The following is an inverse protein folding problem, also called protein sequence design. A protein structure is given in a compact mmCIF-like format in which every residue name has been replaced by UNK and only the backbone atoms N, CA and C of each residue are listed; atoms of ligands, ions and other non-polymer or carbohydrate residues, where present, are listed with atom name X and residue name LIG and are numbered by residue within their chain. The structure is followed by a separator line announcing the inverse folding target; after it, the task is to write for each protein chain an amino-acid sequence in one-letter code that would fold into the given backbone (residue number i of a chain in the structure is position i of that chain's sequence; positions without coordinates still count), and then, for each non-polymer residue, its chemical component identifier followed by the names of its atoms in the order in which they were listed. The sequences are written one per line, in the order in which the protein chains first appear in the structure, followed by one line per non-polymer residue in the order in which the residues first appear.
data_IF_376683973582
#
_entry.id   IF_376683973582
#
_cell.length_a   1.000
_cell.length_b   1.000
_cell.length_c   1.000
_cell.angle_alpha   90.00
_cell.angle_beta   90.00
_cell.angle_gamma   90.00
#
_symmetry.space_group_name_H-M   'P 1'
#
loop_
_entity.id
_entity.type
_entity.pdbx_description
1 polymer ?
#
# COMPACT_ATOMS: atom_id res chain seq x y z
N UNK A 1 -17.77 -29.96 -26.21
CA UNK A 1 -15.92 -29.31 -26.56
C UNK A 1 -16.04 -28.45 -25.22
N UNK A 2 -14.90 -29.35 -24.49
CA UNK A 2 -14.40 -28.22 -23.47
C UNK A 2 -13.03 -27.43 -24.33
N UNK A 3 -12.99 -26.27 -24.31
CA UNK A 3 -12.08 -25.39 -24.99
C UNK A 3 -11.43 -24.84 -23.36
N UNK A 4 -9.95 -25.13 -23.34
CA UNK A 4 -8.40 -24.30 -23.25
C UNK A 4 -8.89 -23.44 -22.12
N UNK A 5 -8.52 -23.71 -20.81
CA UNK A 5 -8.23 -22.30 -19.83
C UNK A 5 -6.63 -22.52 -20.64
N UNK A 6 -6.26 -21.24 -21.22
CA UNK A 6 -5.06 -21.15 -21.57
C UNK A 6 -3.80 -20.49 -20.04
N UNK A 7 -3.65 -21.60 -20.38
CA UNK A 7 -2.32 -21.14 -18.91
C UNK A 7 -1.76 -19.86 -19.48
N UNK A 8 -1.06 -19.39 -17.73
CA UNK A 8 0.37 -18.26 -18.39
C UNK A 8 1.52 -18.65 -18.86
N UNK A 9 1.84 -18.12 -20.01
CA UNK A 9 2.82 -18.22 -20.44
C UNK A 9 3.52 -16.57 -20.85
N UNK A 10 4.35 -16.75 -19.49
CA UNK A 10 5.35 -15.08 -19.19
C UNK A 10 6.56 -15.48 -18.87
N UNK A 11 7.38 -16.23 -19.53
CA UNK A 11 8.52 -16.73 -18.78
C UNK A 11 9.71 -15.97 -19.82
N UNK A 12 10.20 -15.03 -19.07
CA UNK A 12 11.83 -14.33 -19.38
C UNK A 12 12.42 -15.59 -18.58
N UNK A 13 13.06 -16.39 -19.56
CA UNK A 13 13.67 -17.28 -18.85
C UNK A 13 15.45 -16.98 -19.07
N UNK A 14 16.30 -16.72 -17.59
CA UNK A 14 17.28 -16.93 -17.14
C UNK A 14 17.97 -18.20 -17.97
N UNK A 15 19.01 -18.39 -18.66
CA UNK A 15 19.82 -19.97 -18.81
C UNK A 15 20.16 -20.15 -17.17
N UNK A 16 19.93 -21.38 -16.85
CA UNK A 16 20.18 -22.11 -15.78
C UNK A 16 21.83 -23.00 -15.65
N UNK A 17 22.30 -22.69 -14.24
CA UNK A 17 23.22 -23.75 -14.43
C UNK A 17 22.59 -24.73 -13.63
N UNK A 18 22.89 -25.57 -13.60
CA UNK A 18 22.63 -26.80 -13.33
C UNK A 18 23.89 -27.73 -12.67
N UNK A 19 23.66 -27.77 -11.35
CA UNK A 19 24.32 -28.93 -10.49
C UNK A 19 23.76 -28.94 -8.88
N UNK A 20 23.69 -30.38 -9.01
CA UNK A 20 23.14 -30.85 -7.72
C UNK A 20 23.79 -30.81 -6.85
N UNK A 21 22.76 -30.86 -5.48
CA UNK A 21 23.08 -30.56 -3.86
C UNK A 21 22.07 -31.18 -3.00
N UNK A 22 21.95 -32.16 -2.85
CA UNK A 22 22.04 -33.09 -1.60
C UNK A 22 21.33 -32.66 -0.78
N UNK A 23 20.22 -33.07 0.25
CA UNK A 23 19.42 -32.70 1.29
C UNK A 23 20.40 -32.74 2.58
N UNK A 24 20.97 -31.28 3.09
CA UNK A 24 21.38 -31.18 4.32
C UNK A 24 20.82 -30.47 5.18
N UNK A 25 20.74 -31.18 6.18
CA UNK A 25 20.59 -30.63 7.75
C UNK A 25 20.11 -28.87 7.94
N UNK A 26 18.94 -29.30 8.89
CA UNK A 26 18.56 -27.60 9.22
C UNK A 26 19.64 -27.32 10.28
N UNK A 27 20.22 -26.28 9.83
CA UNK A 27 21.31 -25.67 10.49
C UNK A 27 20.41 -24.74 11.63
N UNK A 28 20.76 -25.46 13.01
CA UNK A 28 21.26 -24.55 14.14
C UNK A 28 20.77 -22.59 14.18
N UNK A 29 19.90 -22.89 14.94
CA UNK A 29 19.50 -21.26 15.42
C UNK A 29 20.78 -20.24 15.25
N UNK A 30 20.58 -19.51 14.50
CA UNK A 30 21.94 -18.43 14.27
C UNK A 30 21.86 -17.51 16.04
N UNK A 31 22.52 -17.36 16.68
CA UNK A 31 22.97 -16.28 17.76
C UNK A 31 22.25 -14.79 16.86
N UNK A 32 21.65 -14.08 17.94
CA UNK A 32 21.08 -12.78 17.25
C UNK A 32 22.13 -12.16 16.78
N UNK A 33 22.90 -11.69 15.47
CA UNK A 33 23.57 -11.18 14.47
C UNK A 33 23.80 -9.39 15.79
N UNK A 34 24.82 -9.36 16.26
CA UNK A 34 25.51 -8.29 17.28
C UNK A 34 25.58 -7.54 16.55
N UNK A 35 25.11 -6.03 16.72
CA UNK A 35 25.13 -4.99 16.58
C UNK A 35 26.06 -4.03 15.61
N UNK A 36 26.59 -3.76 14.49
CA UNK A 36 27.72 -3.12 14.46
C UNK A 36 28.24 -2.37 15.44
N UNK A 37 29.74 -2.22 15.21
CA UNK A 37 30.36 -1.77 16.24
C UNK A 37 30.37 -0.03 15.78
N UNK A 38 29.93 0.28 14.90
CA UNK A 38 29.52 1.44 14.41
C UNK A 38 28.52 2.31 15.17
N UNK A 39 28.76 3.65 15.49
CA UNK A 39 27.73 4.38 15.99
C UNK A 39 26.79 5.60 14.82
N UNK A 40 26.30 4.81 13.96
CA UNK A 40 25.46 5.36 12.58
C UNK A 40 24.33 6.62 12.52
N UNK A 41 24.42 6.72 14.06
CA UNK A 41 22.98 8.52 14.62
C UNK A 41 24.71 9.27 14.42
N UNK A 42 25.71 9.21 15.25
CA UNK A 42 26.78 9.91 15.38
C UNK A 42 26.95 9.89 13.74
N UNK A 43 27.65 9.32 13.07
CA UNK A 43 27.91 9.09 11.70
C UNK A 43 26.93 10.12 10.46
N UNK A 44 25.68 9.88 10.95
CA UNK A 44 24.48 10.98 10.16
C UNK A 44 24.66 12.32 11.01
N UNK A 45 24.65 12.41 12.11
CA UNK A 45 24.92 13.47 12.64
C UNK A 45 26.60 14.49 12.27
N UNK A 46 27.37 13.80 11.98
CA UNK A 46 28.75 14.21 11.95
C UNK A 46 28.79 15.42 11.07
N UNK A 47 29.85 16.63 11.56
CA UNK A 47 29.95 18.06 10.88
C UNK A 47 30.54 17.85 9.24
N UNK A 48 30.87 16.94 9.24
CA UNK A 48 31.19 16.65 7.85
C UNK A 48 30.30 15.92 6.70
N UNK A 49 29.04 15.02 7.18
CA UNK A 49 28.19 14.83 6.96
C UNK A 49 26.97 15.08 6.64
N UNK A 50 26.55 16.35 7.93
CA UNK A 50 25.32 17.08 8.10
C UNK A 50 23.63 16.26 7.59
N UNK A 51 24.07 15.15 7.69
CA UNK A 51 22.49 14.40 7.03
C UNK A 51 21.53 14.79 8.18
N UNK A 52 21.47 14.91 9.73
CA UNK A 52 20.20 14.76 10.19
C UNK A 52 20.37 16.84 10.82
N UNK A 53 20.97 17.61 9.69
CA UNK A 53 21.38 18.64 9.95
C UNK A 53 19.36 19.53 9.47
N UNK A 54 18.90 20.54 10.14
CA UNK A 54 17.94 20.77 10.20
C UNK A 54 17.19 21.40 8.61
N UNK A 55 16.03 20.61 8.53
CA UNK A 55 16.09 20.74 7.26
C UNK A 55 16.29 19.74 5.55
N UNK A 56 17.16 18.81 6.25
CA UNK A 56 17.36 18.08 5.45
C UNK A 56 17.14 16.62 5.72
N UNK A 57 17.23 15.62 6.37
CA UNK A 57 17.35 13.90 6.91
C UNK A 57 17.16 13.78 8.13
N UNK A 58 16.55 14.90 8.94
CA UNK A 58 16.28 15.02 10.22
C UNK A 58 14.51 14.01 10.53
N UNK A 59 14.09 14.75 11.65
CA UNK A 59 12.52 15.40 12.59
C UNK A 59 11.88 15.78 10.89
N UNK A 60 12.35 16.97 10.70
CA UNK A 60 11.44 17.33 9.78
C UNK A 60 12.85 17.14 8.70
N UNK A 61 12.04 16.10 7.69
CA UNK A 61 12.78 15.62 6.39
C UNK A 61 12.08 16.12 5.47
N UNK A 62 13.36 15.75 4.55
CA UNK A 62 13.09 15.64 2.73
C UNK A 62 12.95 14.54 2.03
N UNK A 63 12.49 14.53 0.89
CA UNK A 63 11.81 13.31 0.56
C UNK A 63 11.60 12.24 1.24
N UNK A 64 11.12 12.44 2.71
CA UNK A 64 10.18 11.36 3.17
C UNK A 64 11.45 10.42 3.67
N UNK A 65 12.57 10.98 4.23
CA UNK A 65 13.87 10.23 4.65
C UNK A 65 14.07 10.82 6.05
N UNK A 66 13.65 9.84 7.07
CA UNK A 66 14.19 10.42 8.23
C UNK A 66 15.58 9.79 8.91
N UNK A 67 16.40 10.18 9.36
CA UNK A 67 17.83 9.50 9.77
C UNK A 67 17.89 10.41 11.37
N UNK A 68 17.07 10.78 11.67
CA UNK A 68 17.18 11.19 13.15
C UNK A 68 17.05 10.25 14.14
N UNK A 69 15.50 9.89 13.91
CA UNK A 69 14.67 9.20 14.61
C UNK A 69 15.50 7.71 15.43
N UNK A 70 15.31 7.23 15.87
CA UNK A 70 15.91 5.77 16.25
C UNK A 70 15.30 4.95 15.63
N UNK A 71 15.24 3.52 15.74
CA UNK A 71 14.96 2.27 14.82
C UNK A 71 15.28 2.09 13.72
N UNK A 72 16.17 3.03 12.96
CA UNK A 72 16.31 3.36 11.66
C UNK A 72 16.07 2.18 10.66
N UNK A 73 16.82 0.75 11.19
CA UNK A 73 16.60 -0.35 10.49
C UNK A 73 14.94 -1.01 10.18
N UNK A 74 14.26 -0.87 10.94
CA UNK A 74 12.93 -1.19 10.96
C UNK A 74 12.14 -0.19 9.85
N UNK A 75 12.86 1.01 10.05
CA UNK A 75 12.36 1.83 8.93
C UNK A 75 12.79 2.40 7.98
N UNK A 76 13.55 1.68 7.22
CA UNK A 76 14.28 1.75 6.00
C UNK A 76 14.67 0.62 5.51
N UNK A 77 14.48 -0.62 5.89
CA UNK A 77 14.79 -1.51 5.00
C UNK A 77 13.25 -2.11 4.41
N UNK A 78 13.69 -2.20 3.29
CA UNK A 78 12.26 -2.85 2.03
C UNK A 78 11.51 -1.39 1.84
N UNK A 79 11.67 -0.38 2.25
CA UNK A 79 10.75 0.65 1.84
C UNK A 79 11.06 1.36 1.10
N UNK A 80 10.15 1.67 0.04
CA UNK A 80 10.03 2.04 -1.44
C UNK A 80 10.83 3.65 -1.07
N UNK A 81 11.09 4.26 -2.20
CA UNK A 81 11.57 5.47 -2.07
C UNK A 81 10.41 6.02 -2.48
N UNK A 82 10.19 8.05 -1.94
CA UNK A 82 8.75 8.10 -1.52
C UNK A 82 8.95 9.24 -3.52
N UNK A 83 10.06 9.42 -3.62
CA UNK A 83 10.52 10.26 -4.79
C UNK A 83 10.10 9.76 -6.23
N UNK A 84 9.17 10.25 -6.58
CA UNK A 84 8.96 9.34 -8.50
C UNK A 84 9.68 8.97 -9.54
N UNK A 85 11.19 9.83 -9.14
CA UNK A 85 11.99 9.37 -10.30
C UNK A 85 12.69 8.22 -9.64
N UNK A 86 13.16 8.09 -8.56
CA UNK A 86 13.51 6.84 -7.93
C UNK A 86 12.10 5.55 -7.24
N UNK A 87 10.80 5.79 -7.59
CA UNK A 87 10.01 5.28 -7.69
C UNK A 87 10.10 3.65 -7.10
N UNK A 88 11.06 2.79 -8.45
CA UNK A 88 11.56 1.04 -8.18
C UNK A 88 12.34 0.92 -7.02
N UNK A 89 12.95 2.17 -6.67
CA UNK A 89 14.00 1.93 -5.79
C UNK A 89 13.56 1.51 -4.11
N UNK A 90 14.29 0.83 -3.73
CA UNK A 90 14.11 0.49 -2.46
C UNK A 90 15.17 1.68 -1.50
N UNK A 91 15.21 2.17 -0.18
CA UNK A 91 16.19 2.81 0.55
C UNK A 91 16.74 2.22 1.09
N UNK A 92 16.79 1.03 1.52
CA UNK A 92 17.62 -0.15 1.51
C UNK A 92 16.91 -1.76 0.95
N UNK A 93 18.08 -1.93 0.37
CA UNK A 93 17.15 -2.81 -0.16
C UNK A 93 17.68 -4.74 0.01
N UNK A 94 17.06 -5.28 1.02
CA UNK A 94 17.34 -6.39 1.60
C UNK A 94 18.12 -7.64 0.47
N UNK A 95 17.46 -7.64 -0.66
CA UNK A 95 17.68 -8.67 -2.11
C UNK A 95 19.57 -8.01 -2.07
N UNK A 96 19.43 -7.00 -2.58
CA UNK A 96 21.08 -6.37 -3.03
C UNK A 96 21.71 -5.06 -2.08
N UNK A 97 21.78 -5.35 -0.95
CA UNK A 97 22.18 -4.38 -0.04
C UNK A 97 23.32 -3.14 -0.68
N UNK A 98 24.07 -3.72 -1.72
CA UNK A 98 24.74 -2.55 -2.63
C UNK A 98 23.54 -1.55 -3.15
N UNK A 99 22.76 -1.91 -3.88
CA UNK A 99 21.77 -1.18 -4.78
C UNK A 99 20.81 -0.62 -3.98
N UNK A 100 20.86 -0.79 -2.73
CA UNK A 100 20.46 0.75 -1.82
C UNK A 100 20.24 1.65 -2.10
N UNK A 101 19.00 2.40 -2.33
CA UNK A 101 18.91 4.03 -2.91
C UNK A 101 19.93 4.74 -1.86
N UNK A 102 19.65 4.60 -0.12
CA UNK A 102 20.77 5.25 0.49
C UNK A 102 22.01 5.43 0.37
N UNK A 103 22.84 4.07 -0.26
CA UNK A 103 24.20 4.17 -0.49
C UNK A 103 24.56 4.26 -1.70
N UNK A 104 23.96 4.22 -2.44
CA UNK A 104 24.20 5.27 -4.08
C UNK A 104 24.09 6.46 -4.15
N UNK A 105 23.24 7.30 -3.30
CA UNK A 105 23.42 8.44 -3.03
C UNK A 105 24.59 9.03 -1.92
N UNK A 106 25.29 8.18 -1.51
CA UNK A 106 26.58 8.85 -0.95
C UNK A 106 28.18 8.92 -1.71
N UNK A 107 28.52 8.20 -2.81
CA UNK A 107 29.24 7.98 -3.54
C UNK A 107 28.97 8.84 -5.32
N UNK A 108 30.02 9.63 -5.62
CA UNK A 108 29.69 9.95 -6.94
C UNK A 108 29.45 9.04 -7.93
N UNK A 109 29.49 7.85 -8.06
CA UNK A 109 29.78 6.39 -9.06
C UNK A 109 28.56 6.40 -9.09
N UNK A 110 27.90 6.18 -7.51
CA UNK A 110 26.09 5.36 -7.38
C UNK A 110 25.41 6.67 -8.22
N UNK A 111 25.59 7.46 -7.85
CA UNK A 111 24.49 8.42 -7.98
C UNK A 111 23.47 8.52 -9.64
N UNK A 112 22.20 8.14 -9.98
CA UNK A 112 22.07 8.02 -10.84
C UNK A 112 21.50 9.39 -11.45
N UNK A 113 21.45 9.32 -12.87
CA UNK A 113 21.25 11.24 -13.72
C UNK A 113 19.09 10.83 -13.26
N UNK A 114 18.70 12.19 -12.32
CA UNK A 114 17.39 11.89 -12.13
C UNK A 114 17.02 11.91 -11.02
N UNK A 115 17.64 10.79 -10.49
CA UNK A 115 17.24 9.49 -8.61
C UNK A 115 17.78 10.34 -8.32
N UNK A 116 17.71 11.38 -7.39
CA UNK A 116 18.64 11.85 -6.43
C UNK A 116 19.85 12.99 -6.69
N UNK A 117 20.14 13.32 -5.64
CA UNK A 117 21.57 13.93 -5.55
C UNK A 117 22.68 13.20 -4.81
N UNK A 118 24.13 13.41 -4.86
CA UNK A 118 25.09 13.58 -4.14
C UNK A 118 25.07 13.60 -3.22
N UNK A 119 25.02 12.82 -2.04
CA UNK A 119 25.03 13.42 -0.73
C UNK A 119 26.34 13.26 0.20
N UNK A 120 27.00 14.22 0.97
CA UNK A 120 26.03 15.59 1.19
C UNK A 120 26.21 16.38 -0.09
N UNK A 121 25.09 17.45 0.05
CA UNK A 121 24.56 18.39 -0.71
C UNK A 121 26.07 19.37 -1.00
N UNK A 122 26.38 19.01 -2.24
CA UNK A 122 27.85 20.13 -2.51
C UNK A 122 28.64 19.75 -2.41
N UNK A 123 29.13 18.41 -1.95
CA UNK A 123 30.20 17.58 -1.99
C UNK A 123 30.60 16.70 -3.43
N UNK A 124 31.87 16.87 -3.53
CA UNK A 124 32.31 15.99 -4.96
C UNK A 124 32.48 14.71 -4.80
N UNK A 125 32.98 14.50 -3.43
CA UNK A 125 34.02 13.35 -3.41
C UNK A 125 32.60 12.23 -2.50
N UNK A 126 31.72 13.14 -2.41
CA UNK A 126 30.12 11.98 -1.53
C UNK A 126 30.83 11.96 -0.10
N UNK A 127 30.16 11.08 1.02
CA UNK A 127 30.71 10.80 2.21
C UNK A 127 32.46 10.43 2.57
N UNK A 128 32.59 10.88 3.67
CA UNK A 128 34.07 10.01 3.88
C UNK A 128 33.99 8.59 3.86
N UNK A 129 35.15 7.98 2.84
CA UNK A 129 35.82 6.48 3.55
C UNK A 129 35.55 5.78 4.50
N UNK A 130 35.62 6.13 6.04
CA UNK A 130 35.31 5.42 6.72
C UNK A 130 33.99 5.39 7.42
N UNK A 131 33.28 6.91 6.95
CA UNK A 131 31.32 6.68 7.23
C UNK A 131 31.09 5.97 6.40
N UNK A 132 31.75 6.10 5.14
CA UNK A 132 30.92 5.29 4.30
C UNK A 132 31.10 3.48 4.52
N UNK A 133 31.88 2.95 4.63
CA UNK A 133 32.32 2.26 5.42
C UNK A 133 31.10 1.38 6.83
N UNK A 134 31.44 2.91 7.88
CA UNK A 134 30.20 2.36 8.58
C UNK A 134 28.74 2.17 8.18
N UNK A 135 28.22 2.84 6.79
CA UNK A 135 26.65 2.96 6.37
C UNK A 135 26.73 1.82 5.58
N UNK A 136 27.85 1.49 5.07
CA UNK A 136 27.64 0.25 3.77
C UNK A 136 27.45 -1.16 4.95
N UNK A 137 28.70 -1.53 6.53
CA UNK A 137 28.70 -2.60 7.27
C UNK A 137 27.20 -2.63 8.06
N UNK A 138 26.32 -1.01 8.08
CA UNK A 138 25.20 -1.11 9.33
C UNK A 138 23.93 -1.38 8.01
N UNK A 139 24.05 -1.14 6.86
CA UNK A 139 23.23 -1.75 5.50
C UNK A 139 23.05 -3.10 5.42
N UNK A 140 24.40 -3.90 4.95
CA UNK A 140 24.62 -4.97 5.36
C UNK A 140 23.76 -5.67 6.58
N UNK A 141 24.65 -5.52 7.78
CA UNK A 141 23.48 -6.30 8.87
C UNK A 141 22.36 -6.37 9.05
N UNK A 142 21.58 -5.03 8.78
CA UNK A 142 20.06 -5.16 8.63
C UNK A 142 19.42 -5.70 7.43
N UNK A 143 20.26 -5.47 6.31
CA UNK A 143 19.52 -6.37 4.93
C UNK A 143 19.53 -7.77 5.45
N UNK A 144 20.41 -8.04 5.96
CA UNK A 144 20.37 -9.51 6.68
C UNK A 144 19.24 -9.82 7.94
N UNK A 145 19.14 -8.96 8.78
CA UNK A 145 17.87 -9.23 9.77
C UNK A 145 16.70 -9.17 8.60
N UNK A 146 15.96 -9.31 7.66
CA UNK A 146 14.94 -9.52 6.96
C UNK A 146 15.41 -10.91 6.59
N UNK A 147 14.61 -12.30 6.63
CA UNK A 147 14.28 -12.96 6.06
C UNK A 147 13.52 -12.87 4.72
N UNK A 148 14.33 -13.05 3.48
CA UNK A 148 13.98 -12.63 2.44
C UNK A 148 12.32 -13.31 2.36
N UNK A 149 11.48 -12.35 2.05
CA UNK A 149 10.24 -12.94 1.61
C UNK A 149 10.47 -13.76 0.40
N UNK A 150 9.58 -15.06 1.05
CA UNK A 150 10.18 -15.82 -0.76
C UNK A 150 9.34 -15.41 -1.47
N UNK A 151 10.36 -15.27 -2.90
CA UNK A 151 9.46 -14.51 -3.69
C UNK A 151 7.88 -15.35 -3.92
N UNK A 152 6.76 -14.72 -3.81
CA UNK A 152 5.50 -14.72 -3.99
C UNK A 152 5.16 -15.18 -5.52
N UNK A 153 5.62 -16.94 -5.68
CA UNK A 153 5.09 -17.83 -6.81
C UNK A 153 3.90 -16.89 -6.88
N UNK A 154 2.89 -16.39 -7.61
CA UNK A 154 2.02 -15.69 -8.04
C UNK A 154 1.61 -17.06 -9.06
N UNK A 155 2.03 -17.86 -9.34
CA UNK A 155 1.87 -19.11 -9.96
C UNK A 155 1.48 -20.49 -8.86
N UNK A 156 0.96 -20.06 -7.56
CA UNK A 156 0.57 -20.79 -6.73
C UNK A 156 -0.65 -21.55 -7.54
N UNK A 157 -1.31 -22.69 -7.06
CA UNK A 157 -2.19 -23.22 -8.21
C UNK A 157 -3.24 -21.91 -7.39
N UNK A 158 -4.51 -21.84 -7.92
CA UNK A 158 -5.56 -20.52 -7.68
C UNK A 158 -6.27 -21.58 -7.00
N UNK A 159 -6.52 -21.41 -5.38
CA UNK A 159 -7.15 -22.40 -4.96
C UNK A 159 -9.04 -21.67 -4.90
N UNK A 160 -9.55 -22.65 -5.54
CA UNK A 160 -10.93 -22.15 -5.92
C UNK A 160 -11.92 -22.34 -4.52
N UNK A 161 -11.59 -20.78 -3.46
CA UNK A 161 -12.77 -20.54 -2.86
C UNK A 161 -14.28 -21.31 -3.43
N UNK A 162 -14.81 -22.03 -2.27
CA UNK A 162 -15.73 -22.67 -2.35
C UNK A 162 -17.19 -22.31 -2.60
N UNK A 163 -18.13 -22.56 -3.44
CA UNK A 163 -19.74 -21.40 -3.70
C UNK A 163 -19.91 -20.72 -2.64
N UNK A 164 -20.31 -21.58 -1.22
CA UNK A 164 -20.71 -20.98 0.11
C UNK A 164 -19.94 -20.06 0.34
N UNK A 165 -18.28 -20.03 -0.07
CA UNK A 165 -17.86 -18.89 0.57
C UNK A 165 -17.99 -17.98 -0.18
N UNK A 166 -17.99 -18.09 -1.22
CA UNK A 166 -18.17 -17.15 -2.41
C UNK A 166 -19.34 -16.27 -2.58
N UNK A 167 -20.46 -17.05 -2.44
CA UNK A 167 -21.88 -16.25 -2.57
C UNK A 167 -22.09 -15.49 -1.43
N UNK A 168 -21.26 -16.00 0.30
CA UNK A 168 -21.12 -15.57 1.13
C UNK A 168 -20.93 -13.97 1.75
N UNK A 169 -19.14 -13.99 0.84
CA UNK A 169 -18.46 -12.96 0.54
C UNK A 169 -19.63 -12.01 -0.28
N UNK A 170 -19.73 -12.11 -1.68
CA UNK A 170 -20.09 -11.06 -2.55
C UNK A 170 -21.89 -10.58 -2.00
N UNK A 171 -22.56 -11.11 -1.40
CA UNK A 171 -24.11 -11.46 -0.46
C UNK A 171 -23.90 -10.23 0.91
N UNK A 172 -22.70 -10.42 1.33
CA UNK A 172 -22.49 -9.54 2.59
C UNK A 172 -21.79 -8.25 2.16
N UNK A 173 -21.03 -8.37 1.25
CA UNK A 173 -20.78 -7.10 0.67
C UNK A 173 -21.63 -6.24 0.11
N UNK A 174 -22.34 -6.73 -0.85
CA UNK A 174 -23.13 -5.84 -1.38
C UNK A 174 -24.35 -5.13 -0.38
N UNK A 175 -24.99 -6.21 0.26
CA UNK A 175 -25.99 -6.51 1.11
C UNK A 175 -25.74 -6.41 2.51
N UNK A 176 -24.91 -6.53 3.58
CA UNK A 176 -24.22 -6.81 4.64
C UNK A 176 -25.44 -8.11 5.23
N UNK A 177 -26.10 -8.97 3.66
CA UNK A 177 -26.64 -9.95 4.96
C UNK A 177 -26.48 -11.05 4.45
N UNK A 178 -26.41 -12.25 5.30
CA UNK A 178 -25.86 -13.68 4.66
C UNK A 178 -26.22 -14.15 3.98
N UNK A 179 -25.77 -15.27 3.21
CA UNK A 179 -26.22 -15.92 2.01
C UNK A 179 -27.38 -16.60 2.37
N UNK A 180 -28.56 -17.04 1.86
CA UNK A 180 -29.55 -17.85 2.11
C UNK A 180 -28.85 -19.28 1.37
N UNK A 181 -29.66 -20.99 2.11
CA UNK A 181 -29.49 -21.78 1.67
C UNK A 181 -29.37 -22.04 -0.16
N UNK A 182 -30.29 -21.28 -0.51
CA UNK A 182 -31.39 -21.71 -1.46
C UNK A 182 -30.46 -20.84 -2.55
N UNK A 183 -29.37 -20.05 -2.02
CA UNK A 183 -28.69 -18.70 -3.02
C UNK A 183 -27.23 -19.67 -3.03
N UNK A 184 -26.96 -20.59 -2.27
CA UNK A 184 -25.93 -21.34 -1.96
C UNK A 184 -25.71 -22.46 -3.44
N UNK A 185 -27.19 -23.49 -3.13
CA UNK A 185 -27.50 -24.31 -3.64
C UNK A 185 -27.73 -24.03 -5.40
N UNK A 186 -28.27 -22.62 -5.41
CA UNK A 186 -28.19 -22.13 -6.83
C UNK A 186 -26.92 -22.01 -7.45
N UNK A 187 -25.76 -21.64 -7.15
CA UNK A 187 -24.52 -21.36 -6.98
C UNK A 187 -23.93 -22.53 -7.59
N UNK A 188 -24.25 -23.48 -6.59
CA UNK A 188 -23.57 -24.93 -6.75
C UNK A 188 -23.97 -25.87 -7.74
N UNK A 189 -25.36 -25.58 -7.97
CA UNK A 189 -25.92 -26.24 -9.36
C UNK A 189 -25.48 -25.51 -10.58
N UNK A 190 -25.35 -24.29 -10.19
CA UNK A 190 -24.98 -23.36 -11.92
C UNK A 190 -24.64 -22.14 -11.45
N UNK A 191 -22.52 -22.15 -11.45
CA UNK A 191 -21.70 -20.72 -11.28
C UNK A 191 -22.18 -19.41 -12.07
N UNK A 192 -23.15 -19.93 -12.92
CA UNK A 192 -23.30 -18.84 -14.06
C UNK A 192 -24.65 -17.98 -13.14
N UNK A 193 -25.11 -18.51 -12.19
CA UNK A 193 -26.49 -18.07 -11.52
C UNK A 193 -26.16 -16.75 -10.41
N UNK A 194 -24.96 -16.70 -9.64
CA UNK A 194 -23.98 -15.66 -9.36
C UNK A 194 -24.40 -14.46 -9.62
N UNK A 195 -23.57 -14.13 -11.12
CA UNK A 195 -24.50 -12.75 -12.15
C UNK A 195 -25.77 -12.22 -11.87
N UNK A 196 -27.26 -13.23 -11.99
CA UNK A 196 -28.05 -13.32 -11.60
C UNK A 196 -28.41 -12.64 -10.06
N UNK A 197 -28.05 -13.62 -9.43
CA UNK A 197 -28.23 -12.90 -8.11
C UNK A 197 -27.48 -11.62 -7.81
N UNK A 198 -26.40 -11.83 -7.92
CA UNK A 198 -25.67 -10.05 -7.62
C UNK A 198 -26.66 -8.74 -8.27
N UNK A 199 -27.22 -9.33 -9.18
CA UNK A 199 -27.79 -8.26 -10.08
C UNK A 199 -29.56 -8.08 -9.34
N UNK A 200 -30.18 -8.75 -8.59
CA UNK A 200 -31.16 -8.94 -7.91
C UNK A 200 -30.85 -8.64 -6.04
N UNK A 201 -29.43 -8.15 -6.11
CA UNK A 201 -28.82 -7.98 -4.72
C UNK A 201 -28.96 -6.62 -4.56
N UNK A 202 -28.28 -6.33 -6.05
CA UNK A 202 -28.09 -4.90 -6.46
C UNK A 202 -29.26 -3.94 -6.56
N UNK A 203 -30.53 -4.78 -6.84
CA UNK A 203 -31.70 -3.93 -6.93
C UNK A 203 -32.60 -3.73 -5.20
N UNK A 204 -31.63 -4.86 -4.55
CA UNK A 204 -32.61 -4.80 -3.19
C UNK A 204 -32.58 -3.15 -2.14
N UNK A 205 -33.56 -2.92 -1.27
CA UNK A 205 -33.40 -1.38 -0.38
C UNK A 205 -32.12 -2.21 0.45
N UNK A 206 -31.40 -3.47 0.86
CA UNK A 206 -30.83 -3.70 1.96
C UNK A 206 -29.20 -3.30 0.71
N UNK A 207 -29.19 -3.50 -0.42
CA UNK A 207 -27.62 -2.81 -0.93
C UNK A 207 -28.04 -1.36 -0.87
N UNK A 208 -29.26 -0.48 -0.87
CA UNK A 208 -29.09 1.06 -0.94
C UNK A 208 -28.78 1.12 0.20
N UNK A 209 -29.02 0.33 1.54
CA UNK A 209 -28.45 0.95 2.91
C UNK A 209 -27.29 0.82 3.21
N UNK A 210 -26.84 -0.31 2.69
CA UNK A 210 -25.62 -0.46 2.69
C UNK A 210 -24.64 0.56 1.97
N UNK A 211 -24.74 1.03 0.87
CA UNK A 211 -24.18 2.06 -0.05
C UNK A 211 -23.97 3.38 0.38
N UNK A 212 -25.63 3.37 1.37
CA UNK A 212 -25.48 4.72 1.46
C UNK A 212 -24.08 5.42 2.52
N UNK A 213 -23.79 4.28 3.60
CA UNK A 213 -22.38 5.00 4.66
C UNK A 213 -20.96 5.26 3.87
N UNK A 214 -21.42 4.35 2.54
CA UNK A 214 -19.79 4.07 1.86
C UNK A 214 -20.27 5.75 0.94
N UNK A 215 -21.14 6.14 0.58
CA UNK A 215 -21.48 7.25 -0.04
C UNK A 215 -21.06 8.55 0.49
N UNK A 216 -21.27 8.34 1.70
CA UNK A 216 -21.34 9.32 2.91
C UNK A 216 -19.76 9.47 2.91
N UNK A 217 -19.43 8.85 3.77
CA UNK A 217 -17.32 8.47 3.49
C UNK A 217 -16.67 9.05 2.24
N UNK A 218 -16.63 8.45 1.22
CA UNK A 218 -16.24 8.67 -0.18
C UNK A 218 -16.61 9.63 -0.53
N UNK A 219 -17.54 10.35 -0.20
CA UNK A 219 -17.80 11.97 -0.29
C UNK A 219 -17.37 12.89 0.63
N UNK A 220 -16.78 12.49 1.78
CA UNK A 220 -16.34 13.53 2.92
C UNK A 220 -17.63 14.46 3.55
N UNK A 221 -19.02 14.00 3.03
CA UNK A 221 -20.07 14.71 3.44
C UNK A 221 -20.55 14.28 5.35
N UNK A 222 -19.77 14.73 6.05
CA UNK A 222 -20.11 15.05 7.21
C UNK A 222 -21.45 15.56 7.41
N UNK A 223 -22.23 15.10 8.26
CA UNK A 223 -23.21 15.72 8.64
C UNK A 223 -22.89 16.21 10.22
N UNK A 224 -21.73 16.08 10.74
CA UNK A 224 -21.39 16.91 11.74
C UNK A 224 -21.74 18.76 11.70
N UNK A 225 -23.13 18.94 12.23
CA UNK A 225 -23.34 20.38 12.34
C UNK A 225 -23.12 21.06 13.36
N UNK A 226 -22.29 20.43 14.70
CA UNK A 226 -21.42 21.64 15.08
C UNK A 226 -20.51 22.44 14.10
N UNK A 227 -19.96 21.88 13.18
CA UNK A 227 -18.97 22.65 12.45
C UNK A 227 -20.19 23.84 11.44
N UNK A 228 -20.96 23.49 11.12
CA UNK A 228 -22.38 23.90 10.53
C UNK A 228 -23.30 25.32 11.13
N UNK A 229 -23.43 25.02 12.73
CA UNK A 229 -23.98 25.81 13.60
C UNK A 229 -22.98 27.52 13.59
N UNK A 230 -22.03 26.91 13.18
CA UNK A 230 -21.18 28.60 13.46
C UNK A 230 -21.11 29.05 11.90
N UNK A 231 -21.43 28.45 11.10
CA UNK A 231 -21.91 28.82 10.02
C UNK A 231 -22.89 29.55 9.59
N UNK A 232 -24.24 28.92 9.75
CA UNK A 232 -25.33 29.37 9.72
C UNK A 232 -26.28 30.04 11.21
N UNK A 233 -25.74 30.20 12.09
CA UNK A 233 -25.97 31.24 12.32
C UNK A 233 -27.24 30.22 13.85
N UNK A 234 -26.96 29.57 14.61
CA UNK A 234 -27.52 28.80 15.28
C UNK A 234 -28.96 28.36 15.56
N UNK A 235 -29.54 27.56 14.36
CA UNK A 235 -30.90 26.97 14.42
C UNK A 235 -30.72 25.94 15.05
N UNK A 236 -30.81 25.47 16.15
CA UNK A 236 -30.26 24.17 16.83
C UNK A 236 -32.11 23.38 16.83
N UNK A 237 -33.51 24.42 16.65
CA UNK A 237 -34.05 23.42 16.58
C UNK A 237 -34.50 22.98 15.13
N UNK A 238 -33.65 23.37 14.32
CA UNK A 238 -34.15 22.84 12.86
C UNK A 238 -32.95 22.01 12.49
N UNK A 239 -31.71 22.14 13.13
CA UNK A 239 -30.70 21.05 13.35
C UNK A 239 -30.94 19.45 12.61
N UNK A 240 -32.04 18.71 13.12
CA UNK A 240 -31.94 17.29 12.94
C UNK A 240 -33.28 17.17 11.45
N UNK A 241 -33.48 18.46 11.12
CA UNK A 241 -34.56 18.55 9.66
C UNK A 241 -33.54 18.77 8.69
N UNK A 242 -32.32 19.72 9.11
CA UNK A 242 -31.31 20.14 8.08
C UNK A 242 -30.26 18.64 7.49
N UNK A 243 -30.03 18.24 8.57
CA UNK A 243 -29.25 16.93 8.50
C UNK A 243 -30.25 15.98 7.51
N UNK A 244 -31.12 15.49 8.24
CA UNK A 244 -32.31 14.68 7.63
C UNK A 244 -32.68 15.28 5.91
N UNK A 245 -32.84 16.77 5.44
CA UNK A 245 -32.91 16.62 4.15
C UNK A 245 -31.32 17.20 3.39
N UNK A 246 -30.47 17.36 3.97
CA UNK A 246 -28.88 17.20 3.30
C UNK A 246 -29.03 15.90 3.33
N UNK A 247 -28.92 15.54 3.95
CA UNK A 247 -27.94 13.71 3.82
C UNK A 247 -29.34 12.92 2.45
N UNK A 248 -30.45 13.32 2.56
CA UNK A 248 -31.51 12.41 1.67
C UNK A 248 -31.64 13.35 0.49
N UNK A 249 -31.20 14.81 0.00
CA UNK A 249 -30.61 15.36 -0.80
C UNK A 249 -29.57 14.81 -1.95
N UNK A 250 -28.61 15.07 -1.20
CA UNK A 250 -27.63 13.87 -2.00
C UNK A 250 -27.52 12.94 -2.15
N UNK A 251 -27.94 11.71 -1.29
CA UNK A 251 -28.01 10.55 -1.57
C UNK A 251 -28.97 10.28 -2.27
N UNK A 252 -30.23 11.03 -2.63
CA UNK A 252 -31.26 10.54 -4.08
C UNK A 252 -30.50 11.11 -5.43
N UNK A 253 -29.53 12.51 -5.46
CA UNK A 253 -29.03 12.99 -6.97
C UNK A 253 -28.49 11.60 -6.56
N UNK A 254 -27.40 11.15 -5.72
CA UNK A 254 -26.15 9.87 -6.55
C UNK A 254 -27.64 8.52 -6.78
N UNK A 255 -27.87 8.82 -5.40
CA UNK A 255 -28.96 7.54 -6.29
C UNK A 255 -29.70 7.45 -7.96
N UNK A 256 -30.11 8.38 -8.43
CA UNK A 256 -30.38 8.84 -9.48
C UNK A 256 -29.70 8.41 -10.53
N UNK A 257 -28.05 8.86 -10.28
CA UNK A 257 -27.17 9.16 -11.30
C UNK A 257 -26.69 7.34 -11.37
N UNK A 258 -26.81 6.43 -10.46
CA UNK A 258 -26.52 5.15 -10.76
C UNK A 258 -27.91 4.83 -11.21
N UNK A 259 -28.48 4.88 -10.96
CA UNK A 259 -30.04 4.18 -11.78
C UNK A 259 -30.77 4.77 -12.86
N UNK A 260 -30.69 5.52 -12.92
CA UNK A 260 -30.06 6.31 -15.20
C UNK A 260 -28.78 5.81 -15.30
N UNK A 261 -28.10 4.89 -14.90
CA UNK A 261 -26.78 4.84 -15.68
C UNK A 261 -25.60 6.05 -16.22
N UNK A 262 -25.81 7.32 -15.14
CA UNK A 262 -25.09 8.36 -15.49
C UNK A 262 -24.21 8.54 -14.94
N UNK A 263 -23.21 9.52 -15.89
CA UNK A 263 -21.44 9.38 -15.74
C UNK A 263 -21.26 10.08 -14.26
N UNK A 264 -20.82 9.09 -12.78
CA UNK A 264 -20.78 9.35 -11.57
C UNK A 264 -20.09 10.83 -11.21
N UNK A 265 -19.47 11.49 -12.19
CA UNK A 265 -18.91 12.79 -11.78
C UNK A 265 -20.20 14.07 -12.13
N UNK A 266 -21.00 13.87 -12.82
CA UNK A 266 -22.17 14.52 -12.47
C UNK A 266 -23.03 14.99 -11.10
N UNK A 267 -22.78 14.21 -9.97
CA UNK A 267 -22.76 14.30 -8.81
C UNK A 267 -22.28 15.75 -8.40
N UNK A 268 -20.97 15.80 -9.02
CA UNK A 268 -20.05 17.07 -8.64
C UNK A 268 -20.64 18.29 -9.67
N UNK A 269 -21.12 18.32 -10.43
CA UNK A 269 -21.27 19.74 -11.87
C UNK A 269 -22.77 19.60 -11.84
N UNK A 270 -23.45 19.09 -10.50
CA UNK A 270 -25.21 19.22 -10.97
C UNK A 270 -25.42 20.90 -10.33
N UNK A 271 -26.08 21.41 -11.45
CA UNK A 271 -26.35 22.93 -11.59
C UNK A 271 -27.52 23.47 -10.92
N UNK A 272 -28.23 23.79 -9.87
CA UNK A 272 -29.10 23.89 -9.09
C UNK A 272 -30.16 25.27 -9.90
#
# INVERSE_FOLDING_TARGET
MPALLAGCQGGVGRPGAADGAEAGDAADGGDPLEPPECDLQAVFAHEDNRCTAQGCHGVQHVAGLDLASPELGERLVGKPSTTAACGDRLIIDPDAPERSLLLTQLTPEGVEQGCGVLMPVGSREGVGAQDLACIQEWVEHYAATIEPEPPVDYCDEFEPSSPRVYVSKVKNLLTGRRATAEEVERVEADPDALAELAREWVESPEFVARLRPLLQDALQFSTDLADLEDKIGGLPAYQPLIEADLGESLHRTAMRIIEEDRPFYEIATTRH
#
